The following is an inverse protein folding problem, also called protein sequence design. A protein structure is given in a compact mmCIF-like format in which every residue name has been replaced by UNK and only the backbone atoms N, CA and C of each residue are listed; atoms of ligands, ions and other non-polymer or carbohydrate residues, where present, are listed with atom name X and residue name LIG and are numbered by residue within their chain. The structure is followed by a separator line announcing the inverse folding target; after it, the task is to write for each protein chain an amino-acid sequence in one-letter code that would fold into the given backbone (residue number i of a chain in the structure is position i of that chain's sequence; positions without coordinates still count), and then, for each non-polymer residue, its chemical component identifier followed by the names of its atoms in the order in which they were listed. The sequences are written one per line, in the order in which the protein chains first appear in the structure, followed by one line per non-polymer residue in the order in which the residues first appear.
data_IF_383054529568
#
_entry.id   IF_383054529568
#
_cell.length_a   1.000
_cell.length_b   1.000
_cell.length_c   1.000
_cell.angle_alpha   90.00
_cell.angle_beta   90.00
_cell.angle_gamma   90.00
#
_symmetry.space_group_name_H-M   'P 1'
#
loop_
_entity.id
_entity.type
_entity.pdbx_description
1 polymer ?
#
# COMPACT_ATOMS: atom_id res chain seq x y z
N UNK A 1 3.77 13.70 -5.89
CA UNK A 1 4.52 12.85 -6.87
C UNK A 1 4.31 11.51 -7.36
N UNK A 2 4.10 11.29 -8.54
CA UNK A 2 3.83 9.97 -8.61
C UNK A 2 4.65 8.76 -8.97
N UNK A 3 4.78 7.57 -8.43
CA UNK A 3 5.92 6.50 -8.71
C UNK A 3 5.53 5.73 -9.82
N UNK A 4 6.55 6.30 -10.28
CA UNK A 4 6.76 5.74 -11.60
C UNK A 4 7.83 4.05 -11.83
N UNK A 5 7.09 3.12 -12.33
CA UNK A 5 8.25 1.87 -12.45
C UNK A 5 9.43 1.66 -12.92
N UNK A 6 9.30 2.41 -14.35
CA UNK A 6 10.19 2.62 -15.09
C UNK A 6 11.49 3.52 -14.86
N UNK A 7 11.17 4.96 -13.79
CA UNK A 7 12.09 5.45 -13.70
C UNK A 7 12.70 4.80 -12.29
N UNK A 8 11.68 4.04 -11.59
CA UNK A 8 12.52 3.68 -10.59
C UNK A 8 13.65 2.39 -10.44
N UNK A 9 13.23 1.84 -11.91
CA UNK A 9 14.34 0.78 -12.49
C UNK A 9 15.34 1.51 -13.06
N UNK A 10 15.60 2.25 -13.42
CA UNK A 10 16.43 3.37 -14.52
C UNK A 10 17.07 4.03 -12.97
N UNK A 11 16.60 4.35 -11.62
CA UNK A 11 17.34 4.47 -10.83
C UNK A 11 18.33 3.33 -9.93
N UNK A 12 17.98 1.98 -10.46
CA UNK A 12 18.26 1.23 -9.74
C UNK A 12 17.80 0.83 -7.98
N UNK A 13 16.22 1.77 -8.00
CA UNK A 13 15.87 1.39 -6.83
C UNK A 13 14.75 0.45 -6.62
N UNK A 14 14.29 -0.11 -7.47
CA UNK A 14 13.14 -1.16 -8.18
C UNK A 14 13.97 -2.17 -8.94
N UNK A 15 14.62 -3.76 -8.66
CA UNK A 15 14.59 -4.05 -9.19
C UNK A 15 14.32 -5.80 -9.33
N UNK A 16 12.98 -5.26 -8.21
CA UNK A 16 12.65 -7.13 -8.45
C UNK A 16 11.56 -7.63 -9.78
N UNK A 17 12.09 -8.89 -9.95
CA UNK A 17 11.43 -9.47 -10.77
C UNK A 17 10.24 -9.85 -10.98
N UNK A 18 9.58 -9.84 -11.99
CA UNK A 18 8.67 -10.48 -12.21
C UNK A 18 8.04 -11.38 -13.33
N UNK A 19 7.27 -12.48 -13.92
CA UNK A 19 7.17 -13.17 -15.25
C UNK A 19 5.73 -12.83 -15.14
N UNK A 20 4.98 -12.38 -16.24
CA UNK A 20 4.03 -12.25 -17.28
C UNK A 20 3.52 -13.66 -17.33
N UNK A 21 2.46 -14.54 -17.23
CA UNK A 21 1.74 -15.35 -18.16
C UNK A 21 1.31 -15.39 -19.23
N UNK A 22 0.41 -16.06 -19.62
CA UNK A 22 0.30 -16.10 -21.21
C UNK A 22 -1.07 -15.54 -21.51
N UNK A 23 -1.70 -15.04 -20.13
CA UNK A 23 -3.32 -14.60 -19.60
C UNK A 23 -3.39 -13.00 -19.31
N UNK A 24 -1.91 -12.90 -18.65
CA UNK A 24 -1.52 -11.37 -18.49
C UNK A 24 -1.50 -11.30 -17.53
N UNK A 25 -1.29 -12.25 -16.40
CA UNK A 25 -1.02 -12.27 -14.88
C UNK A 25 0.50 -11.88 -14.40
N UNK A 26 0.48 -11.07 -14.03
CA UNK A 26 1.91 -10.95 -12.86
C UNK A 26 2.14 -12.10 -12.25
N UNK A 27 3.11 -12.25 -11.93
CA UNK A 27 4.20 -13.00 -10.60
C UNK A 27 5.00 -13.08 -10.38
N UNK A 28 5.20 -12.98 -9.24
CA UNK A 28 6.38 -12.19 -8.42
C UNK A 28 7.27 -13.56 -8.12
N UNK A 29 8.71 -13.23 -8.86
CA UNK A 29 9.54 -14.74 -8.84
C UNK A 29 9.75 -15.13 -7.22
N UNK A 30 9.99 -14.27 -6.51
CA UNK A 30 10.05 -14.72 -5.05
C UNK A 30 9.21 -15.73 -4.60
N UNK A 31 8.20 -15.85 -4.81
CA UNK A 31 7.31 -16.82 -4.02
C UNK A 31 6.31 -17.38 -5.07
N UNK A 32 6.74 -17.34 -5.79
CA UNK A 32 5.77 -17.52 -7.56
C UNK A 32 3.76 -17.06 -7.24
N UNK A 33 3.26 -16.13 -6.20
CA UNK A 33 1.87 -15.62 -6.24
C UNK A 33 2.05 -14.49 -6.77
N UNK A 34 0.71 -14.84 -7.80
CA UNK A 34 0.13 -13.82 -8.60
C UNK A 34 -0.18 -12.15 -7.61
N UNK A 35 0.37 -10.85 -8.29
CA UNK A 35 -0.07 -9.72 -7.99
C UNK A 35 -1.14 -8.72 -9.45
N UNK A 36 -1.43 -8.25 -8.85
CA UNK A 36 -2.70 -7.22 -9.60
C UNK A 36 -2.08 -5.53 -10.12
N UNK A 37 -0.76 -5.36 -10.09
CA UNK A 37 -0.63 -4.22 -10.29
C UNK A 37 0.51 -3.96 -10.29
N UNK A 38 1.28 -3.10 -10.89
CA UNK A 38 2.99 -2.97 -11.30
C UNK A 38 3.28 -2.20 -9.77
N UNK A 39 2.56 -1.47 -9.19
CA UNK A 39 2.31 -0.78 -8.21
C UNK A 39 2.73 -1.49 -6.81
N UNK A 40 2.12 -2.89 -6.90
CA UNK A 40 2.16 -3.66 -5.96
C UNK A 40 3.01 -4.14 -4.54
N UNK A 41 4.28 -3.71 -4.76
CA UNK A 41 5.51 -3.37 -4.18
C UNK A 41 6.22 -2.43 -3.96
N UNK A 42 6.20 -1.57 -4.99
CA UNK A 42 7.17 0.10 -5.81
C UNK A 42 6.60 0.95 -4.17
N UNK A 43 5.51 0.85 -3.96
CA UNK A 43 4.53 1.74 -2.76
C UNK A 43 5.17 1.69 -1.25
N UNK A 44 6.61 0.14 -0.87
CA UNK A 44 6.90 0.52 0.27
C UNK A 44 8.37 1.66 -0.12
N UNK A 45 8.55 1.36 -0.94
CA UNK A 45 9.90 1.98 -1.48
C UNK A 45 9.91 4.07 -1.04
N UNK A 46 8.58 4.20 -0.61
CA UNK A 46 8.39 5.54 -0.26
C UNK A 46 9.55 6.31 1.15
N UNK A 47 9.48 5.24 1.66
CA UNK A 47 10.40 6.05 2.71
C UNK A 47 12.12 6.24 2.33
N UNK A 48 12.32 4.90 1.75
CA UNK A 48 13.95 5.00 0.80
C UNK A 48 14.13 6.71 0.34
N UNK A 49 12.89 7.34 -0.60
CA UNK A 49 12.90 7.55 -1.87
C UNK A 49 12.82 9.31 -0.91
N UNK A 50 12.22 9.32 0.41
CA UNK A 50 11.95 10.55 1.60
C UNK A 50 13.51 11.00 1.73
N UNK A 51 14.24 9.49 2.28
CA UNK A 51 15.73 9.24 2.81
C UNK A 51 16.45 9.91 1.85
N UNK A 52 16.54 9.61 0.65
CA UNK A 52 17.48 9.93 -0.73
C UNK A 52 17.34 11.46 -1.03
N UNK A 53 16.25 12.38 -0.13
CA UNK A 53 15.41 13.59 -0.81
C UNK A 53 16.07 14.28 0.91
N UNK A 54 16.40 13.71 1.77
CA UNK A 54 16.60 14.11 3.61
C UNK A 54 15.65 14.70 3.74
N UNK A 55 14.13 14.19 3.64
CA UNK A 55 12.97 14.42 3.96
C UNK A 55 12.87 13.34 5.68
N UNK A 56 12.08 14.16 6.44
CA UNK A 56 12.02 13.61 7.46
C UNK A 56 10.25 13.96 8.15
N UNK A 57 9.75 13.54 9.21
CA UNK A 57 8.16 13.84 9.39
C UNK A 57 7.29 12.31 8.71
N UNK A 58 6.57 12.70 8.13
CA UNK A 58 5.52 12.06 7.65
C UNK A 58 5.70 11.86 6.36
N UNK A 59 4.89 10.78 5.60
CA UNK A 59 5.07 10.50 4.24
C UNK A 59 3.77 9.60 4.06
N UNK A 60 3.19 10.33 2.86
CA UNK A 60 1.89 9.53 2.36
C UNK A 60 2.19 8.64 1.22
N UNK A 61 1.82 7.67 0.95
CA UNK A 61 1.70 6.31 0.14
C UNK A 61 0.28 6.39 -0.14
N UNK A 62 -0.73 7.02 -1.04
CA UNK A 62 -1.92 6.41 -1.47
C UNK A 62 -1.83 5.50 -2.73
N UNK A 63 -2.92 5.04 -3.24
CA UNK A 63 -3.22 4.12 -4.93
C UNK A 63 -3.44 5.46 -5.35
N UNK A 64 -3.49 5.04 -6.59
CA UNK A 64 -4.13 7.14 -7.83
C UNK A 64 -5.06 6.38 -8.03
N UNK A 65 -6.34 5.38 -7.23
CA UNK A 65 -7.78 5.68 -7.72
C UNK A 65 -8.49 5.88 -6.38
N UNK A 66 -7.77 6.78 -5.64
CA UNK A 66 -8.53 7.75 -4.82
C UNK A 66 -9.13 9.10 -4.64
N UNK A 67 -10.35 9.37 -4.59
CA UNK A 67 -10.73 11.20 -4.68
C UNK A 67 -10.84 11.23 -3.23
N UNK A 68 -9.71 12.14 -2.53
CA UNK A 68 -10.26 12.98 -1.38
C UNK A 68 -11.80 14.27 -1.56
N UNK A 69 -12.47 13.90 -0.54
CA UNK A 69 -13.07 14.46 -0.53
C UNK A 69 -13.43 16.08 0.75
N UNK A 70 -12.24 15.89 1.27
CA UNK A 70 -11.62 16.67 2.44
C UNK A 70 -10.38 17.23 2.59
N UNK A 71 -10.13 18.44 3.12
CA UNK A 71 -8.29 18.58 3.32
C UNK A 71 -7.58 17.63 3.71
N UNK A 72 -6.77 17.02 3.29
CA UNK A 72 -5.65 15.76 3.02
C UNK A 72 -4.89 16.57 4.76
N UNK A 73 -4.61 17.74 4.88
CA UNK A 73 -3.73 18.16 6.45
C UNK A 73 -4.70 17.66 7.10
N UNK A 74 -5.93 17.18 7.20
CA UNK A 74 -6.70 16.91 8.13
C UNK A 74 -6.22 15.69 8.74
N UNK A 75 -5.82 14.84 7.79
CA UNK A 75 -5.07 13.57 7.54
C UNK A 75 -4.01 13.34 8.46
N UNK A 76 -2.88 14.70 7.89
CA UNK A 76 -1.92 14.20 8.48
C UNK A 76 -1.98 14.73 9.96
N UNK A 77 -2.77 15.40 10.43
CA UNK A 77 -3.46 16.05 11.60
C UNK A 77 -3.17 14.32 12.63
N UNK A 78 -3.99 13.43 12.11
CA UNK A 78 -4.16 12.34 12.59
C UNK A 78 -2.95 10.89 13.33
N UNK A 79 -1.91 11.34 12.69
CA UNK A 79 -0.72 10.91 13.02
C UNK A 79 0.12 11.06 14.24
N UNK A 80 0.33 9.87 14.80
CA UNK A 80 0.85 9.64 16.00
C UNK A 80 2.42 8.63 16.17
N UNK A 81 3.00 9.82 16.36
CA UNK A 81 4.59 9.61 16.10
C UNK A 81 5.21 8.44 17.03
N UNK A 82 4.02 7.53 18.09
CA UNK A 82 4.35 6.01 18.63
C UNK A 82 4.56 5.31 17.09
N UNK A 83 4.40 5.90 16.17
CA UNK A 83 3.71 4.40 14.93
C UNK A 83 4.78 4.65 13.86
N UNK A 84 4.92 3.61 13.72
CA UNK A 84 6.14 3.53 12.29
C UNK A 84 5.66 3.83 11.00
N UNK A 85 4.24 3.02 11.19
CA UNK A 85 3.66 2.98 9.92
C UNK A 85 1.74 3.35 10.32
N UNK A 86 1.10 4.09 9.77
CA UNK A 86 -0.44 4.21 10.10
C UNK A 86 -0.74 4.36 9.07
N UNK A 87 -2.54 3.24 9.11
CA UNK A 87 -3.02 2.83 7.60
C UNK A 87 -4.57 2.72 7.90
N UNK A 88 -5.80 2.68 7.41
CA UNK A 88 -6.92 2.24 7.82
C UNK A 88 -6.84 0.94 7.76
N UNK A 89 -7.63 -0.17 9.41
CA UNK A 89 -7.72 -1.01 9.31
C UNK A 89 -9.05 -1.66 8.95
N UNK A 90 -8.87 -2.28 8.11
CA UNK A 90 -9.82 -3.58 7.43
C UNK A 90 -9.84 -4.46 8.13
N UNK A 91 -11.22 -4.97 8.12
CA UNK A 91 -11.44 -6.59 8.96
C UNK A 91 -12.41 -7.09 7.59
N UNK A 92 -12.00 -6.81 6.79
CA UNK A 92 -12.20 -7.63 5.32
C UNK A 92 -11.63 -8.92 5.01
N UNK A 93 -12.14 -9.43 4.52
CA UNK A 93 -11.58 -10.80 3.59
C UNK A 93 -12.45 -11.10 2.01
N UNK A 94 -11.92 -11.19 1.33
CA UNK A 94 -13.07 -11.37 -0.20
C UNK A 94 -13.65 -12.50 0.21
N UNK A 95 -14.88 -12.30 -0.14
CA UNK A 95 -15.54 -13.39 -0.60
C UNK A 95 -14.91 -15.03 -1.31
N UNK A 96 -15.16 -16.00 -1.22
CA UNK A 96 -14.27 -17.36 -1.85
C UNK A 96 -15.22 -17.29 -3.34
N UNK A 97 -15.96 -16.66 -3.70
CA UNK A 97 -16.59 -16.45 -5.15
C UNK A 97 -15.65 -14.86 -5.97
N UNK A 98 -15.06 -13.97 -5.47
CA UNK A 98 -14.64 -12.87 -5.53
C UNK A 98 -12.57 -12.96 -5.59
N UNK A 99 -12.63 -14.06 -6.81
CA UNK A 99 -11.22 -14.95 -7.11
C UNK A 99 -10.28 -13.61 -7.90
N UNK A 100 -11.23 -12.77 -8.41
CA UNK A 100 -10.58 -11.97 -9.64
C UNK A 100 -11.47 -10.41 -9.30
N UNK A 101 -10.51 -9.82 -9.78
CA UNK A 101 -10.56 -8.35 -9.86
C UNK A 101 -11.44 -8.27 -11.17
N UNK A 102 -12.34 -7.24 -11.56
CA UNK A 102 -12.93 -6.88 -12.34
C UNK A 102 -12.05 -6.84 -14.20
N UNK A 103 -10.61 -6.74 -14.11
CA UNK A 103 -9.57 -6.77 -15.44
C UNK A 103 -9.23 -8.38 -14.99
N UNK A 104 -9.78 -9.14 -14.80
CA UNK A 104 -9.69 -10.83 -14.68
C UNK A 104 -8.71 -11.20 -13.72
N UNK A 105 -7.77 -10.49 -13.02
CA UNK A 105 -6.84 -10.88 -12.68
C UNK A 105 -6.60 -11.37 -11.57
N UNK A 106 -5.94 -12.01 -10.81
CA UNK A 106 -6.36 -13.18 -9.68
C UNK A 106 -6.13 -12.33 -8.27
N UNK A 107 -6.86 -11.93 -7.11
CA UNK A 107 -6.63 -11.72 -6.71
C UNK A 107 -6.31 -12.57 -4.96
N UNK A 108 -5.08 -12.03 -4.58
CA UNK A 108 -4.22 -12.93 -3.05
C UNK A 108 -5.36 -12.69 -1.95
N UNK A 109 -5.91 -13.30 -1.39
CA UNK A 109 -6.70 -13.86 -0.10
C UNK A 109 -5.87 -13.50 1.03
N UNK A 110 -5.59 -12.50 1.98
CA UNK A 110 -4.55 -12.06 3.17
C UNK A 110 -5.45 -11.43 3.99
N UNK A 111 -5.02 -11.42 5.29
CA UNK A 111 -5.68 -10.71 6.17
C UNK A 111 -5.73 -9.22 6.68
N UNK A 112 -4.35 -9.13 5.61
CA UNK A 112 -4.63 -7.38 5.99
C UNK A 112 -4.39 -6.84 4.95
N UNK A 113 -5.64 -7.37 4.00
CA UNK A 113 -6.19 -6.94 2.40
C UNK A 113 -6.69 -5.25 2.83
N UNK A 114 -6.51 -4.15 1.18
CA UNK A 114 -6.87 -2.62 1.64
C UNK A 114 -5.82 -2.11 2.64
N UNK A 115 -4.92 -2.55 3.35
CA UNK A 115 -4.60 -1.50 4.57
C UNK A 115 -3.09 -0.88 3.80
N UNK A 116 -2.37 -1.58 2.71
CA UNK A 116 -1.32 -0.59 2.14
C UNK A 116 -1.85 0.39 1.19
N UNK A 117 -3.19 0.24 0.77
CA UNK A 117 -3.84 1.15 -0.57
C UNK A 117 -3.29 2.51 0.15
N UNK A 118 -3.69 3.09 1.18
CA UNK A 118 -3.03 4.15 1.97
C UNK A 118 -2.40 4.07 3.14
N UNK A 119 -1.10 4.42 3.29
CA UNK A 119 -0.55 4.63 4.37
C UNK A 119 0.70 5.84 4.76
N UNK A 120 0.37 5.97 5.98
CA UNK A 120 1.39 7.31 6.89
C UNK A 120 2.60 6.50 7.07
N UNK A 121 3.91 7.06 6.68
CA UNK A 121 5.65 6.30 7.36
C UNK A 121 5.87 7.55 7.89
N UNK A 122 6.16 7.27 9.15
CA UNK A 122 6.93 8.28 10.25
C UNK A 122 8.52 8.47 10.09
N UNK A 123 9.15 8.94 8.84
CA UNK A 123 10.34 8.66 8.77
C UNK A 123 11.35 8.56 9.79
N UNK A 124 10.90 9.37 10.50
CA UNK A 124 11.57 9.35 11.90
C UNK A 124 11.88 8.06 13.14
N UNK A 125 10.97 7.11 12.76
CA UNK A 125 10.75 6.16 13.81
C UNK A 125 11.80 4.47 13.07
N UNK A 126 12.89 4.02 14.45
CA UNK A 126 13.84 3.46 13.70
C UNK A 126 13.18 2.05 12.82
N UNK A 127 11.93 2.08 12.70
CA UNK A 127 11.50 0.74 12.01
C UNK A 127 11.69 0.82 10.68
N UNK A 128 11.08 1.91 10.06
CA UNK A 128 11.22 2.90 9.03
C UNK A 128 12.51 2.85 8.35
N UNK A 129 13.66 2.70 8.83
CA UNK A 129 15.19 2.62 8.35
C UNK A 129 15.32 0.70 7.88
N UNK A 130 14.46 -0.30 8.34
CA UNK A 130 14.55 -1.28 7.53
C UNK A 130 13.88 -1.61 6.18
N UNK A 131 12.42 -0.49 6.41
CA UNK A 131 12.28 -0.39 5.13
C UNK A 131 13.09 0.66 3.62
N UNK A 132 13.67 -0.50 3.03
CA UNK A 132 14.96 0.34 2.06
C UNK A 132 14.48 -0.37 0.90
N UNK A 133 15.69 0.10 0.10
CA UNK A 133 15.74 -0.59 -1.31
C UNK A 133 15.78 -2.09 -1.14
N UNK A 134 16.89 -2.57 -0.57
CA UNK A 134 16.83 -4.01 -0.51
C UNK A 134 15.99 -4.91 -0.26
N UNK A 135 15.87 -4.80 0.65
CA UNK A 135 14.13 -5.18 1.36
C UNK A 135 13.06 -5.05 0.82
N UNK A 136 12.73 -4.07 -0.24
CA UNK A 136 11.52 -4.01 -0.92
C UNK A 136 11.59 -4.65 -2.22
N UNK A 137 12.84 -5.28 -2.54
CA UNK A 137 13.18 -5.85 -3.74
C UNK A 137 13.27 -7.25 -3.25
N UNK A 138 13.94 -8.04 -2.32
CA UNK A 138 13.97 -9.00 -1.93
C UNK A 138 13.28 -9.81 -1.03
N UNK A 139 12.21 -9.11 -0.15
CA UNK A 139 11.19 -9.73 0.16
C UNK A 139 9.78 -9.81 -0.15
N UNK A 140 9.18 -11.08 0.07
CA UNK A 140 7.62 -11.62 -0.38
C UNK A 140 6.72 -10.60 -0.16
N UNK A 141 6.36 -10.74 -1.49
CA UNK A 141 4.72 -9.75 -0.90
C UNK A 141 4.15 -9.78 0.32
N UNK A 142 3.85 -11.44 1.16
CA UNK A 142 2.91 -10.93 2.30
C UNK A 142 3.78 -10.91 3.58
N UNK A 143 5.56 -10.41 3.08
CA UNK A 143 6.18 -9.59 4.42
C UNK A 143 5.54 -8.21 4.08
N UNK A 144 5.94 -7.74 2.86
CA UNK A 144 5.33 -6.59 3.04
C UNK A 144 3.83 -5.97 3.13
N UNK A 145 3.56 -6.66 2.43
CA UNK A 145 1.44 -6.16 2.70
C UNK A 145 1.18 -6.73 4.14
N UNK A 146 1.64 -7.77 4.53
CA UNK A 146 1.61 -7.62 6.34
C UNK A 146 2.21 -6.90 7.01
N UNK A 147 3.05 -5.74 6.69
CA UNK A 147 4.28 -5.07 7.58
C UNK A 147 4.97 -6.13 8.55
N UNK A 148 5.49 -6.91 7.99
CA UNK A 148 6.39 -8.22 8.80
C UNK A 148 7.83 -7.06 9.35
N UNK A 149 7.95 -6.27 8.35
CA UNK A 149 8.88 -5.01 8.58
C UNK A 149 9.05 -4.76 9.55
N UNK A 150 7.99 -4.16 10.36
CA UNK A 150 7.62 -3.71 11.63
C UNK A 150 6.99 -4.72 13.01
N UNK A 151 7.22 -4.16 13.88
CA UNK A 151 6.51 -4.64 15.04
C UNK A 151 4.86 -4.39 15.49
N UNK A 152 3.90 -5.32 15.57
CA UNK A 152 2.60 -5.26 15.61
C UNK A 152 2.06 -3.90 16.33
N UNK A 153 2.75 -3.52 17.41
CA UNK A 153 2.59 -2.23 18.58
C UNK A 153 2.92 -1.06 17.61
N UNK A 154 3.92 -1.34 17.02
CA UNK A 154 4.13 0.12 16.04
C UNK A 154 3.35 0.32 14.60
N UNK A 155 2.37 -0.13 14.08
CA UNK A 155 1.22 -0.40 13.46
C UNK A 155 0.50 0.39 14.28
N UNK A 156 0.10 1.81 13.81
CA UNK A 156 -1.15 2.27 13.94
C UNK A 156 -2.43 2.63 13.04
N UNK A 157 -3.54 3.23 13.34
CA UNK A 157 -5.06 3.34 12.72
C UNK A 157 -5.54 4.62 12.38
N UNK A 158 -5.47 4.82 11.10
CA UNK A 158 -6.19 6.23 10.84
C UNK A 158 -7.89 6.00 10.23
N UNK A 159 -8.42 7.27 11.02
CA UNK A 159 -9.99 6.82 10.82
C UNK A 159 -10.72 6.35 9.73
N UNK A 160 -11.57 5.59 9.56
CA UNK A 160 -12.34 5.14 8.37
C UNK A 160 -12.63 6.09 7.22
N UNK A 161 -12.81 7.08 7.69
CA UNK A 161 -13.52 8.10 6.88
C UNK A 161 -12.49 8.44 5.25
N UNK A 162 -11.28 8.08 5.59
CA UNK A 162 -10.40 8.54 4.85
C UNK A 162 -9.85 7.09 3.51
N UNK A 163 -10.74 6.49 3.85
CA UNK A 163 -10.71 5.04 2.49
C UNK A 163 -11.41 4.03 2.70
N UNK A 164 -13.10 5.63 2.13
CA UNK A 164 -14.64 4.68 2.16
C UNK A 164 -13.99 3.34 0.77
N UNK A 165 -14.42 2.35 1.20
CA UNK A 165 -14.83 1.34 -0.27
C UNK A 165 -15.91 0.85 -0.36
N UNK A 166 -16.58 0.97 -1.60
CA UNK A 166 -17.53 0.86 -1.60
C UNK A 166 -18.02 -0.75 -1.25
N UNK A 167 -19.47 -1.00 -0.86
CA UNK A 167 -19.37 -2.62 -0.65
C UNK A 167 -18.47 -3.66 0.31
N UNK A 168 -17.40 -2.11 1.09
CA UNK A 168 -16.68 -2.62 2.16
C UNK A 168 -16.79 -1.97 3.50
N UNK A 169 -16.69 -0.59 3.38
CA UNK A 169 -17.14 0.31 4.55
C UNK A 169 -18.22 0.70 4.42
N UNK A 170 -18.69 0.75 6.06
CA UNK A 170 -20.35 1.17 6.35
C UNK A 170 -20.94 2.48 5.59
N UNK A 171 -21.81 1.93 4.89
CA UNK A 171 -22.79 3.02 4.26
C UNK A 171 -23.31 4.25 5.31
N UNK A 172 -23.11 4.11 6.58
CA UNK A 172 -23.82 5.23 7.59
C UNK A 172 -22.15 6.12 7.38
N UNK A 173 -21.25 5.76 7.15
CA UNK A 173 -20.11 6.72 7.01
C UNK A 173 -19.95 7.41 6.25
N UNK A 174 -19.61 8.91 6.46
CA UNK A 174 -19.46 9.83 5.79
C UNK A 174 -18.27 10.11 5.03
N UNK A 175 -17.77 9.68 4.00
CA UNK A 175 -16.28 9.45 2.99
C UNK A 175 -15.57 10.74 2.88
N UNK A 176 -14.29 10.80 3.65
CA UNK A 176 -13.26 12.36 3.43
C UNK A 176 -12.78 11.73 2.55
N UNK A 177 -12.52 10.32 2.35
CA UNK A 177 -11.45 9.61 0.93
C UNK A 177 -12.60 8.49 0.48
N UNK A 178 -12.60 8.61 -1.07
CA UNK A 178 -13.29 7.09 -1.92
C UNK A 178 -12.08 6.78 -2.13
N UNK A 179 -11.79 5.25 -2.15
CA UNK A 179 -10.83 4.89 -3.08
C UNK A 179 -12.09 3.62 -3.68
N UNK A 180 -11.66 3.96 -5.23
CA UNK A 180 -12.16 3.30 -6.66
C UNK A 180 -11.68 2.04 -7.05
N UNK A 181 -11.70 0.56 -5.72
CA UNK A 181 -11.45 -0.39 -6.62
C UNK A 181 -11.91 -1.17 -7.33
N UNK A 182 -13.00 -0.65 -7.77
CA UNK A 182 -13.92 -1.44 -8.83
C UNK A 182 -13.48 -0.84 -10.17
N UNK A 183 -12.75 0.32 -10.20
CA UNK A 183 -12.74 1.21 -11.28
C UNK A 183 -13.16 2.33 -10.69
N UNK A 184 -12.79 3.66 -11.32
CA UNK A 184 -12.94 5.14 -11.23
C UNK A 184 -14.45 5.67 -11.46
N UNK A 185 -14.55 6.45 -11.06
CA UNK A 185 -15.52 7.79 -11.27
C UNK A 185 -15.94 7.66 -12.89
#
# INVERSE_FOLDING_TARGET
EFLNRRSLQTQHLYYRKAFLSENGQYFDTLDSKPFSTEFSFSRFLVPELCRQQQKDGWAMFVDGDFLFLDDIMKLFSCVNNKYSVMCIKFNWVPPQDERYKLDGMIQTRYSKKLWSSLMMFNLNHPHIKKLNRDLVNTSTGSHLHKFRWTDKESIGFLPDEWNYVDGVTSKSLKPKAIHYTKGGP
#
